data_IF_988334818861
#
_entry.id   IF_988334818861
#
_cell.length_a   1.000
_cell.length_b   1.000
_cell.length_c   1.000
_cell.angle_alpha   90.00
_cell.angle_beta   90.00
_cell.angle_gamma   90.00
#
_symmetry.space_group_name_H-M   'P 1'
#
loop_
_entity.id
_entity.type
_entity.pdbx_description
1 polymer ?
#
# COMPACT_ATOMS: atom_id res chain seq x y z
N UNK A 1 8.48 14.82 15.18
CA UNK A 1 8.13 15.36 14.71
C UNK A 1 6.20 14.72 14.43
N UNK A 2 6.15 15.78 13.84
CA UNK A 2 4.37 16.20 13.65
C UNK A 2 4.25 15.24 12.17
N UNK A 3 3.30 14.65 12.27
CA UNK A 3 2.04 13.88 11.14
C UNK A 3 1.90 14.78 10.89
N UNK A 4 1.95 14.44 8.97
CA UNK A 4 1.23 15.63 8.29
C UNK A 4 -0.52 15.43 9.01
N UNK A 5 -1.30 16.64 8.88
CA UNK A 5 -2.57 16.60 8.92
C UNK A 5 -3.72 15.98 8.14
N UNK A 6 -2.96 15.17 7.12
CA UNK A 6 -4.33 14.83 6.43
C UNK A 6 -4.04 13.61 6.65
N UNK A 7 -3.06 12.82 7.58
CA UNK A 7 -3.28 11.09 8.54
C UNK A 7 -3.95 11.28 9.59
N UNK A 8 -5.22 10.03 9.19
CA UNK A 8 -5.92 10.02 10.76
C UNK A 8 -4.93 8.94 11.69
N UNK A 9 -4.42 9.05 12.83
CA UNK A 9 -3.95 8.09 13.39
C UNK A 9 -4.49 7.49 14.21
N UNK A 10 -6.07 8.07 14.38
CA UNK A 10 -7.25 7.71 15.39
C UNK A 10 -7.12 6.07 15.48
N UNK A 11 -7.00 5.66 14.45
CA UNK A 11 -7.51 4.27 14.00
C UNK A 11 -5.95 3.21 13.79
N UNK A 12 -4.74 4.17 13.89
CA UNK A 12 -3.23 3.45 13.50
C UNK A 12 -3.55 4.08 12.29
N UNK A 13 -1.78 4.50 11.95
CA UNK A 13 -1.77 4.69 10.35
C UNK A 13 -1.17 3.56 10.47
N UNK A 14 -1.42 3.63 8.35
CA UNK A 14 -0.76 2.61 7.52
C UNK A 14 0.33 2.60 7.42
N UNK A 15 1.24 3.53 7.62
CA UNK A 15 3.04 3.53 7.60
C UNK A 15 3.08 2.77 9.38
N UNK A 16 2.39 2.81 10.28
CA UNK A 16 2.52 2.50 11.42
C UNK A 16 2.52 0.62 11.16
N UNK A 17 1.59 -0.18 10.28
CA UNK A 17 1.27 -0.85 10.45
C UNK A 17 2.05 -1.70 9.50
N UNK A 18 2.74 -0.82 8.35
CA UNK A 18 3.43 -1.29 7.53
C UNK A 18 5.28 -1.87 8.39
N UNK A 19 5.31 -0.90 9.48
CA UNK A 19 6.68 -1.32 10.05
C UNK A 19 6.36 -2.25 10.70
N UNK A 20 5.28 -2.45 11.67
CA UNK A 20 4.93 -3.63 12.71
C UNK A 20 5.04 -4.80 11.72
N UNK A 21 4.45 -4.70 10.40
CA UNK A 21 4.43 -6.27 9.64
C UNK A 21 5.85 -6.46 8.90
N UNK A 22 6.82 -5.32 9.01
CA UNK A 22 8.03 -5.24 8.29
C UNK A 22 7.88 -5.38 6.83
N UNK A 23 6.81 -4.39 6.50
CA UNK A 23 6.82 -4.61 4.80
C UNK A 23 7.59 -4.05 4.06
N UNK A 24 7.91 -4.48 3.17
CA UNK A 24 8.82 -4.17 1.94
C UNK A 24 7.91 -2.92 1.45
N UNK A 25 8.45 -2.17 0.67
CA UNK A 25 8.17 -0.96 -0.88
C UNK A 25 6.95 -1.47 -1.49
N UNK A 26 7.52 -3.04 -2.28
CA UNK A 26 6.36 -3.22 -3.03
C UNK A 26 4.70 -3.33 -2.09
N UNK A 27 5.06 -4.52 -0.96
CA UNK A 27 3.83 -4.93 -0.16
C UNK A 27 3.16 -3.27 0.13
N UNK A 28 3.95 -2.53 0.61
CA UNK A 28 3.45 -1.19 1.15
C UNK A 28 2.80 -0.59 0.05
N UNK A 29 3.34 -0.82 -0.69
CA UNK A 29 1.98 0.27 -2.00
C UNK A 29 0.93 -0.63 -2.63
N UNK A 30 1.40 -2.10 -2.57
CA UNK A 30 0.40 -2.67 -3.12
C UNK A 30 -0.68 -2.49 -1.65
N UNK A 31 -0.47 -2.55 -0.65
CA UNK A 31 -1.73 -2.50 0.51
C UNK A 31 -2.38 -1.35 0.24
N UNK A 32 -1.19 0.10 0.15
CA UNK A 32 -1.91 1.75 0.10
C UNK A 32 -2.71 1.37 -1.44
N UNK A 33 -3.20 1.19 -1.99
CA UNK A 33 -3.52 1.39 -3.25
C UNK A 33 -5.15 0.47 -2.82
N UNK A 34 -5.04 -1.00 -2.51
CA UNK A 34 -5.68 -1.23 -2.03
C UNK A 34 -6.63 -0.77 -1.29
N UNK A 35 -6.40 -0.25 -0.06
CA UNK A 35 -6.86 0.46 1.09
C UNK A 35 -7.91 1.87 0.73
N UNK A 36 -7.17 2.31 -0.50
CA UNK A 36 -7.73 3.89 -1.04
C UNK A 36 -8.86 3.52 -1.93
N UNK A 37 -8.36 2.23 -2.72
CA UNK A 37 -8.85 2.32 -3.80
C UNK A 37 -10.75 2.38 -3.97
N UNK A 38 -11.26 2.19 -2.91
CA UNK A 38 -12.82 2.35 -2.72
C UNK A 38 -13.10 3.90 -2.15
N UNK A 39 -12.19 3.94 -1.56
CA UNK A 39 -12.39 5.87 -0.93
C UNK A 39 -12.46 6.41 -1.44
N UNK A 40 -11.65 6.86 -2.99
CA UNK A 40 -11.39 7.77 -3.95
C UNK A 40 -11.85 7.52 -5.50
N UNK A 41 -12.91 6.37 -5.22
CA UNK A 41 -13.49 6.02 -6.69
C UNK A 41 -12.88 5.55 -7.52
N UNK A 42 -11.75 5.31 -7.48
CA UNK A 42 -11.03 4.88 -8.58
C UNK A 42 -10.21 3.22 -8.71
N UNK A 43 -11.28 2.70 -8.13
CA UNK A 43 -11.47 1.43 -7.65
C UNK A 43 -10.86 0.33 -8.56
N UNK A 44 -11.36 0.37 -9.76
CA UNK A 44 -10.62 -0.04 -11.28
C UNK A 44 -9.39 0.36 -11.78
N UNK A 45 -8.63 1.43 -11.47
CA UNK A 45 -7.65 1.89 -11.67
C UNK A 45 -6.75 1.33 -10.85
N UNK A 46 -6.64 1.90 -9.67
CA UNK A 46 -5.82 1.57 -8.85
C UNK A 46 -5.55 -0.01 -8.07
N UNK A 47 -7.23 -0.64 -8.62
CA UNK A 47 -6.64 -2.59 -9.00
C UNK A 47 -5.84 -2.64 -9.50
N UNK A 48 -5.66 -2.26 -10.99
CA UNK A 48 -4.82 -2.78 -11.89
C UNK A 48 -3.47 -2.32 -11.49
N UNK A 49 -3.44 -0.95 -11.47
CA UNK A 49 -2.11 -0.49 -11.23
C UNK A 49 -1.40 -1.67 -9.84
N UNK A 50 -2.49 -1.94 -8.90
CA UNK A 50 -1.72 -2.68 -7.98
C UNK A 50 -1.10 -4.18 -8.29
N UNK A 51 -2.34 -4.98 -9.50
CA UNK A 51 -1.65 -6.37 -9.88
C UNK A 51 -0.51 -6.27 -10.59
N UNK A 52 -0.32 -4.90 -11.49
CA UNK A 52 1.45 -4.62 -12.28
C UNK A 52 2.12 -4.62 -10.93
N UNK A 53 1.98 -4.00 -9.84
CA UNK A 53 3.26 -4.32 -9.11
C UNK A 53 3.12 -5.11 -8.10
N UNK A 54 2.21 -5.83 -8.14
CA UNK A 54 2.49 -7.42 -7.61
C UNK A 54 2.87 -8.28 -8.27
N UNK A 55 2.76 -8.32 -10.21
CA UNK A 55 3.26 -9.02 -11.15
C UNK A 55 4.83 -8.58 -10.96
N UNK A 56 4.95 -7.37 -10.98
CA UNK A 56 6.66 -7.18 -10.98
C UNK A 56 7.27 -7.38 -9.98
N UNK A 57 7.01 -7.57 -8.29
CA UNK A 57 7.22 -7.90 -7.22
C UNK A 57 7.50 -9.26 -7.44
N UNK A 58 6.30 -10.35 -7.70
CA UNK A 58 6.68 -11.32 -8.37
C UNK A 58 7.80 -11.85 -8.94
N UNK A 59 7.96 -10.73 -10.32
CA UNK A 59 9.68 -10.79 -11.45
C UNK A 59 10.54 -10.67 -10.39
N UNK A 60 10.49 -9.75 -9.42
CA UNK A 60 11.86 -9.72 -8.89
C UNK A 60 12.34 -10.46 -7.61
N UNK A 61 11.49 -11.19 -7.04
CA UNK A 61 11.68 -11.74 -5.72
C UNK A 61 11.39 -13.43 -6.33
N UNK A 62 10.33 -13.84 -6.90
CA UNK A 62 9.98 -15.02 -7.22
C UNK A 62 10.88 -15.76 -7.65
N UNK A 63 12.00 -15.09 -8.15
CA UNK A 63 12.87 -16.06 -9.00
C UNK A 63 14.46 -16.12 -8.90
N UNK A 64 13.95 -15.77 -7.23
CA UNK A 64 15.34 -15.90 -6.61
C UNK A 64 15.40 -17.28 -5.38
#
# INVERSE_FOLDING_TARGET
MEAPKHYDNSKGSLYLFAEQQNLNSWEFDAIKRIVRSRKKGLFTEDIKKTIIVLELYLKEYGNK
#
